data_IF_532116644750
#
_entry.id   IF_532116644750
#
_cell.length_a   1.000
_cell.length_b   1.000
_cell.length_c   1.000
_cell.angle_alpha   90.00
_cell.angle_beta   90.00
_cell.angle_gamma   90.00
#
_symmetry.space_group_name_H-M   'P 1'
#
loop_
_entity.id
_entity.type
_entity.pdbx_description
1 polymer ?
#
# COMPACT_ATOMS: atom_id res chain seq x y z
N UNK A 1 7.23 10.68 -2.61
CA UNK A 1 8.00 9.96 -2.86
C UNK A 1 7.87 9.34 -4.96
N UNK A 2 8.85 9.68 -5.54
CA UNK A 2 8.48 10.06 -6.59
C UNK A 2 9.27 8.86 -7.43
N UNK A 3 8.50 8.53 -8.67
CA UNK A 3 8.56 7.84 -9.85
C UNK A 3 10.37 7.34 -9.57
N UNK A 4 11.29 8.31 -9.76
CA UNK A 4 12.50 8.00 -9.89
C UNK A 4 12.94 7.13 -8.74
N UNK A 5 12.96 7.07 -7.12
CA UNK A 5 12.87 7.22 -5.90
C UNK A 5 12.61 5.78 -6.02
N UNK A 6 11.04 5.47 -6.48
CA UNK A 6 10.51 4.07 -7.40
C UNK A 6 11.48 2.98 -7.89
N UNK A 7 11.64 3.72 -8.60
CA UNK A 7 12.62 2.54 -9.40
C UNK A 7 14.57 2.46 -8.66
N UNK A 8 14.57 3.40 -7.83
CA UNK A 8 15.76 3.07 -7.22
C UNK A 8 15.87 2.08 -6.13
N UNK A 9 14.68 2.20 -5.22
CA UNK A 9 14.29 1.06 -4.91
C UNK A 9 13.93 -0.47 -5.42
N UNK A 10 13.39 -0.46 -6.28
CA UNK A 10 13.16 -1.67 -7.30
C UNK A 10 14.59 -2.56 -7.51
N UNK A 11 15.53 -1.26 -7.94
CA UNK A 11 16.49 -1.88 -8.53
C UNK A 11 17.70 -2.84 -7.17
N UNK A 12 17.52 -2.20 -6.28
CA UNK A 12 17.87 -2.56 -5.13
C UNK A 12 17.29 -3.97 -4.31
N UNK A 13 16.52 -4.17 -4.99
CA UNK A 13 15.56 -5.15 -4.58
C UNK A 13 14.49 -5.10 -3.13
N UNK A 14 14.88 -4.11 -2.67
CA UNK A 14 14.79 -3.59 -1.08
C UNK A 14 12.50 -3.40 -1.17
N UNK A 15 12.21 -4.72 -1.67
CA UNK A 15 10.59 -5.04 -1.52
C UNK A 15 9.62 -4.91 -0.27
N UNK A 16 10.51 -4.56 0.86
CA UNK A 16 9.22 -4.38 1.98
C UNK A 16 9.58 -3.18 2.29
N UNK A 17 10.76 -2.27 1.82
CA UNK A 17 11.13 -0.99 2.06
C UNK A 17 10.32 0.17 1.05
N UNK A 18 10.06 -0.90 -0.03
CA UNK A 18 9.16 0.01 -1.25
C UNK A 18 7.35 0.16 -0.81
N UNK A 19 6.91 -1.29 -0.28
CA UNK A 19 5.96 -1.44 0.13
C UNK A 19 5.83 -0.50 1.27
N UNK A 20 6.57 -0.84 1.98
CA UNK A 20 6.28 0.30 3.13
C UNK A 20 6.05 1.68 3.04
N UNK A 21 7.02 2.56 1.90
CA UNK A 21 7.24 3.78 1.21
C UNK A 21 5.70 4.03 0.76
N UNK A 22 4.80 3.30 -0.03
CA UNK A 22 3.73 3.07 -0.85
C UNK A 22 2.46 2.66 -0.08
N UNK A 23 2.97 2.04 1.24
CA UNK A 23 1.03 1.87 2.23
C UNK A 23 1.34 2.68 3.55
N UNK A 24 2.36 2.00 4.88
CA UNK A 24 1.69 2.71 6.41
C UNK A 24 2.29 3.75 6.02
N UNK A 25 3.78 4.05 5.34
CA UNK A 25 4.30 5.86 5.02
C UNK A 25 3.37 6.74 4.44
N UNK A 26 2.61 6.03 3.41
CA UNK A 26 1.33 7.10 2.80
C UNK A 26 -0.03 7.37 2.81
N UNK A 27 -0.61 6.10 2.88
CA UNK A 27 -2.05 5.91 2.32
C UNK A 27 -2.57 4.73 2.93
N UNK A 28 -2.23 3.93 3.41
CA UNK A 28 -2.96 3.29 4.20
C UNK A 28 -3.35 3.74 5.30
N UNK A 29 -4.89 3.78 6.10
CA UNK A 29 -5.44 4.63 6.83
C UNK A 29 -4.86 3.10 8.04
N UNK A 30 -5.71 2.25 7.64
CA UNK A 30 -5.68 1.30 8.98
C UNK A 30 -4.15 0.36 9.38
N UNK A 31 -3.27 0.72 8.40
CA UNK A 31 -1.86 0.15 8.74
C UNK A 31 -1.33 1.17 9.53
N UNK A 32 -1.36 2.68 9.04
CA UNK A 32 -0.83 3.81 9.69
C UNK A 32 -1.13 3.35 11.53
N UNK A 33 -2.26 3.48 11.36
CA UNK A 33 -2.25 3.21 12.70
C UNK A 33 -2.11 2.64 13.57
N UNK A 34 -2.19 1.11 13.23
CA UNK A 34 -1.24 -0.58 13.79
C UNK A 34 0.04 0.66 14.24
N UNK A 35 0.78 0.46 12.47
CA UNK A 35 2.39 1.04 12.62
C UNK A 35 2.44 1.50 13.94
N UNK A 36 1.82 3.32 13.99
CA UNK A 36 2.50 3.80 15.06
C UNK A 36 2.11 3.28 16.73
N UNK A 37 0.89 2.47 16.72
CA UNK A 37 0.71 1.55 18.45
C UNK A 37 1.72 0.47 18.46
N UNK A 38 2.17 -0.19 17.50
CA UNK A 38 2.98 -1.07 17.47
C UNK A 38 4.63 -0.56 17.70
N UNK A 39 5.07 0.70 17.47
CA UNK A 39 6.33 1.58 17.60
C UNK A 39 5.73 2.01 19.28
N UNK A 40 4.79 2.39 19.39
CA UNK A 40 4.36 2.87 20.87
C UNK A 40 4.85 1.54 22.02
N UNK A 41 4.41 0.59 22.12
CA UNK A 41 4.39 -1.03 22.31
C UNK A 41 5.72 -1.71 22.21
N UNK A 42 6.45 -1.39 20.97
CA UNK A 42 7.77 -1.78 21.13
C UNK A 42 8.10 -2.91 20.17
N UNK A 43 6.87 -3.63 19.68
CA UNK A 43 5.86 -4.60 18.89
C UNK A 43 6.71 -4.49 17.61
N UNK A 44 7.34 -5.26 16.86
CA UNK A 44 7.53 -5.17 15.41
C UNK A 44 6.56 -5.99 14.27
N UNK A 45 5.34 -5.67 14.82
CA UNK A 45 4.01 -6.35 13.80
C UNK A 45 4.15 -5.14 13.04
N UNK A 46 4.10 -5.99 11.42
CA UNK A 46 4.13 -5.28 10.23
C UNK A 46 2.72 -5.85 9.02
N UNK A 47 2.08 -4.84 9.17
CA UNK A 47 0.86 -5.58 7.81
C UNK A 47 0.45 -4.21 6.92
N UNK A 48 0.87 -4.08 6.35
CA UNK A 48 0.68 -3.53 4.94
C UNK A 48 -0.81 -3.97 4.17
N UNK A 49 -1.10 -3.20 4.25
CA UNK A 49 -3.03 -3.47 3.57
C UNK A 49 -2.65 -2.60 1.76
N UNK A 50 -4.12 -2.38 1.48
CA UNK A 50 -4.58 -1.58 0.54
C UNK A 50 -4.62 -0.41 0.57
N UNK A 51 -3.79 0.31 -0.34
CA UNK A 51 -3.77 1.82 -0.49
C UNK A 51 -5.04 2.48 -0.79
N UNK A 52 -5.47 3.33 0.00
CA UNK A 52 -6.93 4.02 -0.12
C UNK A 52 -6.65 4.75 -1.88
N UNK A 53 -5.48 4.95 -2.33
CA UNK A 53 -5.39 5.64 -3.29
C UNK A 53 -5.72 4.59 -4.66
N UNK A 54 -5.60 3.43 -4.56
CA UNK A 54 -6.02 2.10 -5.33
C UNK A 54 -7.78 1.88 -5.12
N UNK A 55 -8.05 2.29 -3.78
CA UNK A 55 -9.77 2.46 -3.53
C UNK A 55 -10.37 3.18 -4.82
N UNK A 56 -9.94 4.70 -4.64
CA UNK A 56 -10.10 5.83 -5.85
C UNK A 56 -10.28 5.59 -6.97
N UNK A 57 -8.60 5.31 -7.20
CA UNK A 57 -8.80 4.33 -8.77
C UNK A 57 -9.88 3.74 -9.08
N UNK A 58 -10.31 2.82 -8.58
CA UNK A 58 -11.48 1.83 -9.09
C UNK A 58 -12.63 2.90 -8.82
N UNK A 59 -12.77 3.63 -8.05
CA UNK A 59 -14.03 4.31 -7.99
C UNK A 59 -13.81 5.25 -9.02
N UNK A 60 -12.99 5.54 -9.62
CA UNK A 60 -12.66 7.04 -10.64
C UNK A 60 -13.50 6.17 -12.21
N UNK A 61 -12.64 4.52 -12.24
CA UNK A 61 -12.60 3.76 -13.68
C UNK A 61 -13.99 3.49 -13.66
N UNK A 62 -14.77 3.31 -11.99
CA UNK A 62 -16.23 2.98 -12.22
C UNK A 62 -17.06 3.86 -12.47
N UNK A 63 -16.84 5.17 -12.59
CA UNK A 63 -17.55 6.63 -13.05
C UNK A 63 -17.38 6.74 -14.66
N UNK A 64 -15.99 5.77 -14.97
CA UNK A 64 -16.48 5.86 -16.77
C UNK A 64 -17.27 4.60 -17.61
N UNK A 65 -17.64 3.87 -16.37
CA UNK A 65 -18.35 2.83 -16.53
C UNK A 65 -17.78 1.89 -16.66
N UNK A 66 -16.08 1.41 -16.52
CA UNK A 66 -15.75 0.57 -16.11
C UNK A 66 -15.67 -0.47 -15.20
N UNK A 67 -16.01 -1.28 -15.12
CA UNK A 67 -16.00 -2.82 -14.47
C UNK A 67 -14.97 -2.92 -13.72
N UNK A 68 -14.21 -2.65 -12.94
CA UNK A 68 -12.96 -3.64 -11.89
C UNK A 68 -13.48 -4.37 -11.01
N UNK A 69 -13.07 -5.97 -10.73
CA UNK A 69 -12.95 -6.36 -9.57
C UNK A 69 -11.94 -6.83 -9.04
N UNK A 70 -11.49 -7.28 -7.61
CA UNK A 70 -10.41 -7.98 -7.55
C UNK A 70 -11.31 -9.24 -7.68
N UNK A 71 -10.17 -10.29 -8.02
CA UNK A 71 -10.16 -11.64 -7.86
C UNK A 71 -9.43 -12.45 -7.20
N UNK A 72 -9.86 -13.21 -6.31
CA UNK A 72 -8.97 -14.39 -5.67
C UNK A 72 -8.76 -15.38 -6.47
N UNK A 73 -7.13 -15.68 -6.32
CA UNK A 73 -6.71 -17.17 -7.31
C UNK A 73 -7.35 -18.04 -6.61
N UNK A 74 -8.14 -18.73 -6.78
CA UNK A 74 -8.30 -20.22 -6.14
C UNK A 74 -7.86 -21.07 -7.22
N UNK A 75 -6.46 -21.53 -5.90
CA UNK A 75 -5.58 -22.39 -5.96
C UNK A 75 -5.85 -23.47 -5.14
#
# INVERSE_FOLDING_TARGET
>A
FGEMEVWALEAYGAAYTLQEMLTVKSDDVSGRTKVYEAIVRGDDDFESGIPESFNVLVKELRSLGLNVDLHEAEY
#
